data_IF_567194824286
#
_entry.id   IF_567194824286
#
_cell.length_a   1.000
_cell.length_b   1.000
_cell.length_c   1.000
_cell.angle_alpha   90.00
_cell.angle_beta   90.00
_cell.angle_gamma   90.00
#
_symmetry.space_group_name_H-M   'P 1'
#
loop_
_entity.id
_entity.type
_entity.pdbx_description
1 polymer ?
#
# COMPACT_ATOMS: atom_id res chain seq x y z
N UNK A 1 -15.70 -7.40 1.48
CA UNK A 1 -15.82 -7.80 2.06
C UNK A 1 -13.99 -7.82 2.10
N UNK A 2 -13.15 -8.02 3.08
CA UNK A 2 -11.68 -7.16 2.59
C UNK A 2 -11.07 -8.60 1.90
N UNK A 3 -10.30 -7.49 0.61
CA UNK A 3 -9.79 -8.56 -0.31
C UNK A 3 -8.46 -9.05 -0.05
N UNK A 4 -8.02 -8.86 1.50
CA UNK A 4 -6.48 -9.69 2.35
C UNK A 4 -6.44 -10.32 3.15
N UNK A 5 -7.60 -11.43 3.12
CA UNK A 5 -7.79 -12.64 3.54
C UNK A 5 -7.06 -13.66 3.11
N UNK A 6 -5.97 -14.35 3.46
CA UNK A 6 -5.29 -15.16 3.12
C UNK A 6 -3.94 -15.01 1.78
N UNK A 7 -3.41 -13.06 2.57
CA UNK A 7 -2.10 -13.03 2.44
C UNK A 7 -1.16 -12.74 3.49
N UNK A 8 0.13 -13.79 3.11
CA UNK A 8 1.25 -14.13 3.89
C UNK A 8 2.23 -13.65 3.41
N UNK A 9 3.35 -12.99 4.05
CA UNK A 9 4.77 -13.20 4.23
C UNK A 9 5.43 -14.99 4.62
N UNK A 10 6.22 -15.45 4.18
CA UNK A 10 6.63 -16.35 4.69
C UNK A 10 8.05 -16.77 4.67
N UNK A 11 8.89 -17.30 5.92
CA UNK A 11 10.35 -17.27 5.68
C UNK A 11 10.72 -18.39 5.50
N UNK A 12 9.75 -19.62 5.95
CA UNK A 12 10.06 -20.94 5.76
C UNK A 12 9.30 -21.89 5.07
N UNK A 13 9.90 -22.64 4.84
CA UNK A 13 8.65 -24.19 4.36
C UNK A 13 7.62 -24.24 5.16
N UNK A 14 8.03 -24.63 6.97
CA UNK A 14 7.18 -24.50 7.56
C UNK A 14 5.62 -23.54 8.20
N UNK A 15 5.90 -22.10 8.15
CA UNK A 15 5.32 -20.97 7.81
C UNK A 15 4.01 -21.62 6.50
N UNK A 16 4.80 -21.45 4.86
CA UNK A 16 4.28 -21.92 4.21
C UNK A 16 3.62 -22.93 3.92
N UNK A 17 3.71 -23.67 4.67
CA UNK A 17 2.39 -25.08 5.07
C UNK A 17 1.38 -24.62 6.04
N UNK A 18 1.81 -23.81 6.92
CA UNK A 18 0.61 -23.42 7.80
C UNK A 18 -0.38 -22.08 7.47
N UNK A 19 0.44 -21.65 6.96
CA UNK A 19 -0.67 -20.48 5.82
C UNK A 19 -1.09 -20.86 4.73
N UNK A 20 -1.04 -21.87 3.88
CA UNK A 20 -1.70 -22.57 3.11
C UNK A 20 -2.60 -23.46 3.55
N UNK A 21 -2.77 -24.00 4.70
CA UNK A 21 -3.49 -24.78 5.31
C UNK A 21 -4.88 -23.59 6.16
N UNK A 22 -4.25 -22.41 6.01
CA UNK A 22 -4.95 -21.29 6.49
C UNK A 22 -5.76 -21.00 5.58
N UNK A 23 -5.18 -21.01 4.15
CA UNK A 23 -5.94 -20.45 2.86
C UNK A 23 -6.85 -21.41 2.19
N UNK A 24 -6.68 -22.58 2.61
CA UNK A 24 -7.64 -23.67 2.21
C UNK A 24 -8.86 -23.47 2.72
N UNK A 25 -8.11 -23.02 4.46
CA UNK A 25 -9.57 -23.53 5.35
C UNK A 25 -10.90 -22.24 4.79
N UNK A 26 -10.92 -21.50 4.08
CA UNK A 26 -11.30 -20.36 3.95
C UNK A 26 -12.31 -20.88 2.51
N UNK A 27 -12.26 -22.21 2.15
CA UNK A 27 -13.03 -22.53 0.68
C UNK A 27 -11.91 -21.87 -0.13
N UNK A 28 -11.24 -21.88 -0.40
CA UNK A 28 -10.31 -21.26 -1.51
C UNK A 28 -9.59 -22.75 -1.75
N UNK A 29 -9.64 -23.19 -2.88
CA UNK A 29 -9.05 -24.33 -3.98
C UNK A 29 -7.81 -24.29 -4.72
N UNK A 30 -7.47 -23.13 -4.76
CA UNK A 30 -6.16 -22.44 -5.12
C UNK A 30 -5.26 -21.29 -4.50
N UNK A 31 -4.29 -21.01 -4.18
CA UNK A 31 -3.58 -19.99 -3.64
C UNK A 31 -2.19 -19.88 -4.75
N UNK A 32 -1.61 -18.41 -4.94
CA UNK A 32 -0.61 -18.18 -5.62
C UNK A 32 0.60 -18.26 -4.61
N UNK A 33 1.90 -18.68 -4.43
CA UNK A 33 3.38 -18.62 -4.04
C UNK A 33 3.74 -18.10 -4.92
N UNK A 34 4.38 -16.50 -4.63
CA UNK A 34 5.59 -15.90 -5.30
C UNK A 34 6.53 -15.85 -4.71
N UNK A 35 7.99 -15.34 -5.52
CA UNK A 35 9.03 -14.18 -4.84
C UNK A 35 8.70 -12.88 -3.67
N UNK A 36 9.24 -12.67 -2.94
CA UNK A 36 9.15 -11.88 -1.97
C UNK A 36 9.68 -11.16 -2.41
N UNK A 37 9.36 -9.67 -2.85
CA UNK A 37 10.12 -8.49 -3.59
C UNK A 37 10.57 -7.43 -2.44
N UNK A 38 11.74 -7.08 -1.85
CA UNK A 38 12.02 -6.68 -1.53
C UNK A 38 12.04 -4.67 -1.41
N UNK A 39 11.78 -3.59 -1.21
CA UNK A 39 11.40 -2.91 -1.47
C UNK A 39 10.54 -1.86 -0.85
N UNK A 40 9.98 -0.99 -1.54
CA UNK A 40 8.81 0.12 -1.41
C UNK A 40 7.70 -0.11 -2.43
N UNK A 41 6.73 -0.57 -2.31
CA UNK A 41 5.49 -0.57 -2.88
C UNK A 41 5.03 1.09 -3.52
N UNK A 42 5.15 1.32 -4.72
CA UNK A 42 4.79 2.35 -5.53
C UNK A 42 3.64 1.87 -6.79
N UNK A 43 2.43 2.99 -6.43
CA UNK A 43 1.17 2.84 -7.42
C UNK A 43 1.83 4.45 -8.27
N UNK A 44 2.04 4.04 -9.88
CA UNK A 44 2.05 5.23 -10.59
C UNK A 44 0.62 5.51 -11.87
N UNK A 45 0.06 5.83 -11.60
CA UNK A 45 -1.11 6.53 -12.58
C UNK A 45 -0.44 7.18 -13.46
N UNK A 46 -0.98 6.30 -14.84
CA UNK A 46 -0.91 7.33 -16.02
C UNK A 46 -2.69 7.36 -16.66
N UNK A 47 -2.42 8.21 -17.53
CA UNK A 47 -3.30 8.75 -18.36
C UNK A 47 -2.86 9.45 -19.48
N UNK A 48 -3.18 8.88 -20.80
CA UNK A 48 -2.52 9.07 -21.74
C UNK A 48 -1.45 8.58 -22.05
N UNK A 49 -0.74 9.43 -22.44
CA UNK A 49 0.92 9.93 -22.51
C UNK A 49 1.58 10.58 -21.35
N UNK A 50 0.96 10.39 -19.79
CA UNK A 50 1.56 11.28 -18.85
C UNK A 50 1.34 10.47 -17.55
N UNK A 51 1.99 10.60 -16.51
CA UNK A 51 1.76 10.32 -15.23
C UNK A 51 1.20 11.31 -14.69
N UNK A 52 -0.01 10.95 -14.09
CA UNK A 52 -1.06 12.09 -13.77
C UNK A 52 -0.79 11.84 -12.10
N UNK A 53 -0.12 11.14 -11.65
CA UNK A 53 0.15 10.55 -10.06
C UNK A 53 1.01 9.66 -9.62
N UNK A 54 1.86 9.91 -8.45
CA UNK A 54 2.99 8.66 -7.79
C UNK A 54 2.90 8.74 -6.45
N UNK A 55 2.73 7.71 -6.24
CA UNK A 55 2.69 7.71 -4.31
C UNK A 55 3.28 6.16 -4.19
N UNK A 56 3.46 6.52 -3.10
CA UNK A 56 4.09 5.20 -2.35
C UNK A 56 3.35 4.70 -1.07
N UNK A 57 2.37 3.70 -1.10
CA UNK A 57 2.06 2.73 -0.03
C UNK A 57 2.91 2.68 1.34
N UNK A 58 2.65 3.01 1.95
CA UNK A 58 3.62 2.67 3.63
C UNK A 58 2.95 1.80 4.06
N UNK A 59 3.23 0.53 4.78
CA UNK A 59 2.43 -0.50 6.18
C UNK A 59 1.90 0.39 6.42
N UNK A 60 0.72 -0.04 7.16
CA UNK A 60 0.13 0.20 8.59
C UNK A 60 1.44 -0.34 9.42
N UNK A 61 2.06 1.16 10.38
CA UNK A 61 2.88 1.19 11.42
C UNK A 61 2.44 2.22 12.30
N UNK A 62 2.89 1.97 12.83
CA UNK A 62 2.82 3.43 14.91
C UNK A 62 4.30 3.89 14.79
N UNK A 63 3.93 4.81 15.32
CA UNK A 63 5.29 6.10 15.59
C UNK A 63 5.37 6.15 17.70
N UNK A 64 6.23 5.43 18.54
CA UNK A 64 6.41 5.65 19.35
C UNK A 64 6.56 7.12 19.82
N UNK A 65 5.99 7.31 21.18
CA UNK A 65 5.87 8.49 21.95
C UNK A 65 6.59 8.54 23.10
N UNK A 66 7.07 7.56 23.65
CA UNK A 66 8.26 7.21 25.05
C UNK A 66 6.73 6.60 26.11
N UNK A 67 6.08 6.76 26.08
CA UNK A 67 5.68 6.42 27.17
C UNK A 67 3.81 5.52 27.14
N UNK A 68 3.49 5.22 25.96
CA UNK A 68 1.92 4.50 25.29
C UNK A 68 2.98 3.20 25.14
N UNK A 69 1.99 2.05 25.36
CA UNK A 69 2.09 0.74 24.65
C UNK A 69 2.02 0.88 23.49
N UNK A 70 2.67 0.06 22.33
CA UNK A 70 2.33 -0.08 21.24
C UNK A 70 0.07 -0.66 21.28
N UNK A 71 -0.03 -1.70 21.92
CA UNK A 71 -1.49 -1.77 21.83
C UNK A 71 -2.34 -0.30 22.50
N UNK A 72 -1.80 0.84 22.94
CA UNK A 72 -2.40 1.82 23.41
C UNK A 72 -2.37 2.62 21.86
N UNK A 73 -1.31 2.74 21.55
CA UNK A 73 -0.99 3.67 20.20
C UNK A 73 -1.76 3.00 19.21
N UNK A 74 -1.95 1.60 18.86
CA UNK A 74 -2.73 1.07 17.99
C UNK A 74 -4.50 1.04 18.32
N UNK A 75 -4.88 1.40 19.76
CA UNK A 75 -6.68 1.31 19.65
C UNK A 75 -6.64 2.87 19.23
N UNK A 76 -5.58 3.94 19.97
CA UNK A 76 -5.89 5.36 19.62
C UNK A 76 -6.16 5.43 18.01
N UNK A 77 -5.11 4.79 17.17
CA UNK A 77 -5.16 5.00 15.68
C UNK A 77 -6.02 4.39 15.20
N UNK A 78 -6.92 2.92 15.41
CA UNK A 78 -7.89 2.34 14.79
C UNK A 78 -9.15 2.88 15.62
N UNK A 79 -9.13 3.91 16.42
CA UNK A 79 -10.43 4.55 16.53
C UNK A 79 -10.13 6.15 15.77
N UNK A 80 -9.45 6.58 15.19
CA UNK A 80 -9.13 7.70 14.44
C UNK A 80 -9.56 7.52 13.43
N UNK A 81 -9.77 6.12 12.67
CA UNK A 81 -10.23 5.42 11.29
C UNK A 81 -11.20 5.36 11.81
N UNK A 82 -12.14 5.17 12.74
CA UNK A 82 -13.43 4.90 12.76
C UNK A 82 -14.47 6.52 12.62
N UNK A 83 -13.61 7.45 13.31
CA UNK A 83 -13.92 8.84 13.46
C UNK A 83 -13.98 9.62 12.49
N UNK A 84 -13.17 8.94 11.26
CA UNK A 84 -12.68 9.86 10.26
C UNK A 84 -13.67 8.91 8.92
N UNK A 85 -14.70 8.38 9.47
CA UNK A 85 -15.63 7.42 8.57
C UNK A 85 -14.74 6.27 7.46
N UNK A 86 -13.67 6.53 7.59
CA UNK A 86 -13.00 4.86 7.35
C UNK A 86 -13.58 3.41 7.72
N UNK A 87 -14.40 2.99 6.33
CA UNK A 87 -14.67 1.89 7.21
C UNK A 87 -14.02 0.64 7.06
N UNK A 88 -12.74 0.95 6.85
CA UNK A 88 -11.64 -0.29 7.40
C UNK A 88 -11.54 -0.90 8.65
N UNK A 89 -12.01 -1.53 8.90
CA UNK A 89 -11.69 -1.92 9.90
C UNK A 89 -10.41 -2.34 9.90
N UNK A 90 -9.16 -2.16 10.75
CA UNK A 90 -7.70 -2.79 11.02
C UNK A 90 -8.35 -3.48 12.71
N UNK A 91 -8.39 -4.51 12.60
CA UNK A 91 -8.78 -5.74 13.38
C UNK A 91 -7.59 -6.40 14.35
N UNK A 92 -7.44 -5.37 15.16
CA UNK A 92 -6.66 -5.03 16.17
C UNK A 92 -6.22 -6.30 17.18
N UNK A 93 -7.42 -7.42 16.49
CA UNK A 93 -6.45 -9.18 17.22
C UNK A 93 -6.13 -9.76 16.39
N UNK A 94 -5.70 -9.19 14.69
CA UNK A 94 -5.32 -10.25 13.87
C UNK A 94 -3.52 -10.58 14.18
N UNK A 95 -3.87 -11.96 14.49
CA UNK A 95 -2.67 -12.59 14.64
C UNK A 95 -1.03 -12.12 13.97
N UNK A 96 -1.48 -11.32 12.86
CA UNK A 96 -0.34 -10.92 11.79
C UNK A 96 0.64 -9.38 12.46
N UNK A 97 -0.53 -9.03 13.35
CA UNK A 97 0.06 -7.92 14.01
C UNK A 97 1.31 -8.44 14.95
N UNK A 98 0.64 -9.45 16.21
CA UNK A 98 1.20 -9.82 16.87
C UNK A 98 2.65 -10.14 17.09
N UNK A 99 2.70 -11.04 15.44
CA UNK A 99 4.15 -11.66 14.71
C UNK A 99 4.43 -10.49 14.00
N UNK A 100 4.13 -9.33 13.38
CA UNK A 100 4.62 -8.39 13.22
C UNK A 100 6.05 -7.39 14.02
N UNK A 101 5.11 -7.82 15.48
CA UNK A 101 5.63 -6.87 16.66
C UNK A 101 6.86 -7.74 17.12
N UNK A 102 6.64 -9.36 17.24
CA UNK A 102 7.56 -10.02 18.22
C UNK A 102 8.69 -10.44 16.69
N UNK A 103 8.70 -10.17 15.53
CA UNK A 103 9.40 -10.38 14.65
C UNK A 103 10.52 -9.41 14.83
N UNK A 104 10.33 -7.86 15.33
CA UNK A 104 10.85 -6.64 15.58
C UNK A 104 11.31 -6.27 17.28
N UNK A 105 11.08 -7.71 17.68
CA UNK A 105 12.00 -7.84 19.06
C UNK A 105 10.65 -7.09 20.08
N UNK A 106 9.28 -6.80 19.80
CA UNK A 106 8.81 -6.05 20.02
C UNK A 106 7.11 -7.14 21.05
N UNK A 107 6.58 -6.79 22.12
CA UNK A 107 5.54 -7.20 22.25
C UNK A 107 4.56 -6.17 22.45
N UNK A 108 2.96 -5.98 22.17
CA UNK A 108 1.80 -5.36 22.40
C UNK A 108 2.51 -4.24 23.76
N UNK A 109 2.77 -4.96 24.73
CA UNK A 109 2.98 -3.94 26.17
C UNK A 109 4.28 -3.29 26.24
N UNK A 110 4.89 -3.55 24.92
CA UNK A 110 6.25 -2.91 24.64
C UNK A 110 5.76 -1.11 25.10
N UNK A 111 7.19 -0.04 25.57
CA UNK A 111 7.06 0.97 24.88
C UNK A 111 7.99 1.61 23.91
N UNK A 112 7.91 2.26 23.16
CA UNK A 112 8.29 2.67 22.02
C UNK A 112 9.33 3.94 22.08
N UNK A 113 10.17 3.95 22.24
CA UNK A 113 11.08 5.70 22.54
C UNK A 113 10.24 6.09 21.65
N UNK A 114 10.67 7.64 21.54
CA UNK A 114 9.91 8.87 20.58
C UNK A 114 10.24 8.79 19.21
N UNK A 115 9.58 8.43 18.24
CA UNK A 115 9.88 8.36 16.70
C UNK A 115 10.54 7.08 16.13
N UNK A 116 10.37 6.18 17.29
CA UNK A 116 10.70 4.72 16.66
C UNK A 116 9.30 4.65 15.70
N UNK A 117 9.85 3.71 14.87
CA UNK A 117 8.69 2.83 14.11
C UNK A 117 8.56 1.66 14.02
N UNK A 118 7.28 1.14 13.82
CA UNK A 118 6.72 -0.16 14.30
C UNK A 118 5.85 -0.60 13.47
N UNK A 119 6.31 -1.36 12.56
CA UNK A 119 5.53 -2.06 11.41
C UNK A 119 4.71 -2.91 11.95
N UNK A 120 3.52 -2.69 12.10
CA UNK A 120 2.14 -3.62 12.05
C UNK A 120 1.78 -4.45 10.99
N UNK A 121 2.17 -4.40 9.61
CA UNK A 121 2.14 -5.46 8.86
C UNK A 121 2.61 -5.41 8.15
N UNK A 122 3.25 -6.21 6.91
CA UNK A 122 4.24 -6.39 5.95
C UNK A 122 3.82 -6.21 4.93
N UNK A 123 2.77 -6.16 4.42
CA UNK A 123 1.76 -5.44 2.81
C UNK A 123 1.10 -3.56 3.41
N UNK A 124 1.80 -3.25 2.13
CA UNK A 124 1.45 -1.92 1.80
C UNK A 124 0.26 -1.81 1.51
N UNK A 125 -1.28 -1.48 2.23
CA UNK A 125 -2.11 -1.76 1.70
C UNK A 125 -3.22 -0.31 2.11
N UNK A 126 -3.48 0.39 1.05
CA UNK A 126 -4.67 1.56 2.00
C UNK A 126 -5.75 1.23 2.47
N UNK A 127 -6.38 0.08 1.97
CA UNK A 127 -7.73 -0.51 2.63
C UNK A 127 -7.14 -0.90 4.48
N UNK A 128 -6.05 -1.37 4.55
CA UNK A 128 -5.93 -1.45 6.13
C UNK A 128 -5.13 -0.30 7.10
N UNK A 129 -5.36 1.06 6.40
CA UNK A 129 -4.62 2.13 7.18
C UNK A 129 -3.72 2.27 7.02
N UNK A 130 -2.77 1.76 6.13
CA UNK A 130 -1.58 2.71 5.82
C UNK A 130 -1.44 3.89 4.62
N UNK A 131 -0.91 4.54 5.48
CA UNK A 131 -0.67 6.01 4.78
C UNK A 131 0.25 5.73 3.13
N UNK A 132 0.21 6.73 2.92
CA UNK A 132 0.91 7.60 1.33
C UNK A 132 1.54 8.43 1.46
N UNK A 133 2.87 8.36 0.56
CA UNK A 133 3.22 9.53 0.68
C UNK A 133 3.51 9.66 -0.86
N UNK A 134 2.74 11.36 -1.01
CA UNK A 134 2.99 11.44 -2.42
C UNK A 134 4.52 11.26 -3.09
N UNK A 135 4.38 11.08 -4.33
CA UNK A 135 5.88 11.47 -5.34
C UNK A 135 5.59 11.76 -6.72
N UNK A 136 4.32 12.55 -6.62
CA UNK A 136 4.05 12.79 -8.02
C UNK A 136 5.08 13.93 -8.56
N UNK A 137 5.39 14.72 -7.84
CA UNK A 137 6.65 16.11 -8.06
C UNK A 137 8.06 15.10 -8.17
N UNK A 138 8.42 14.26 -7.79
CA UNK A 138 9.46 13.71 -7.70
C UNK A 138 9.53 12.79 -8.41
N UNK A 139 9.02 12.22 -9.28
CA UNK A 139 8.95 10.73 -9.72
C UNK A 139 9.95 11.08 -11.08
N UNK A 140 11.43 10.18 -11.07
CA UNK A 140 12.23 10.40 -12.18
C UNK A 140 11.50 10.04 -13.27
N UNK A 141 12.61 10.74 -14.55
CA UNK A 141 11.96 10.55 -16.02
C UNK A 141 12.04 9.26 -16.49
N UNK A 142 13.13 8.23 -15.77
CA UNK A 142 12.89 7.20 -15.77
C UNK A 142 11.71 6.70 -15.70
N UNK A 143 11.48 6.42 -14.59
CA UNK A 143 10.41 5.63 -14.16
C UNK A 143 8.63 6.32 -14.54
N UNK A 144 9.12 7.83 -14.79
CA UNK A 144 7.35 8.31 -15.90
C UNK A 144 7.30 7.57 -17.09
N UNK A 145 8.44 7.66 -17.79
CA UNK A 145 8.52 7.07 -19.01
C UNK A 145 8.48 5.36 -19.19
N UNK A 146 8.97 4.64 -17.92
CA UNK A 146 8.85 3.43 -18.18
C UNK A 146 7.46 2.98 -18.30
N UNK A 147 6.15 3.80 -17.33
CA UNK A 147 5.36 4.11 -16.66
C UNK A 147 4.41 4.08 -18.08
N UNK A 148 4.66 5.29 -19.18
CA UNK A 148 3.80 5.42 -20.16
C UNK A 148 4.15 4.90 -20.83
N UNK A 149 5.64 3.93 -21.09
CA UNK A 149 5.41 2.58 -22.23
C UNK A 149 4.77 1.38 -21.76
N UNK A 150 4.73 1.17 -20.46
CA UNK A 150 4.06 -0.13 -20.03
C UNK A 150 2.59 0.18 -20.47
N UNK A 151 1.50 1.62 -20.40
CA UNK A 151 0.11 1.65 -20.68
C UNK A 151 0.46 1.50 -22.15
N UNK A 152 0.96 1.68 -23.52
CA UNK A 152 0.99 2.27 -24.17
C UNK A 152 1.33 0.78 -24.88
N UNK A 153 2.41 0.24 -24.76
CA UNK A 153 2.13 -1.42 -24.59
C UNK A 153 1.20 -2.48 -24.36
N UNK A 154 0.21 -1.94 -23.83
CA UNK A 154 -0.86 -2.41 -23.19
C UNK A 154 -2.48 -2.22 -23.68
N UNK A 155 -2.20 -0.98 -24.79
CA UNK A 155 -3.31 0.08 -24.99
C UNK A 155 -4.19 0.73 -24.13
N UNK A 156 -3.67 0.80 -23.05
CA UNK A 156 -4.47 1.27 -21.90
C UNK A 156 -4.29 2.69 -21.56
N UNK A 157 -5.23 3.58 -21.79
CA UNK A 157 -5.57 4.68 -21.84
C UNK A 157 -5.65 5.67 -20.53
N UNK A 158 -6.08 4.97 -19.48
CA UNK A 158 -5.79 5.03 -18.22
C UNK A 158 -5.46 3.89 -17.38
N UNK A 159 -4.80 4.07 -16.77
CA UNK A 159 -4.20 2.80 -15.95
C UNK A 159 -3.21 3.28 -14.34
N UNK A 160 -3.18 2.04 -13.36
CA UNK A 160 -2.64 2.10 -12.42
C UNK A 160 -1.53 0.92 -12.68
N UNK A 161 -0.06 1.36 -12.22
CA UNK A 161 0.75 0.00 -12.22
C UNK A 161 1.45 0.65 -10.56
N UNK A 162 1.08 -1.14 -10.05
CA UNK A 162 1.76 -1.43 -8.77
C UNK A 162 3.11 -1.85 -9.55
N UNK A 163 4.35 -0.87 -8.75
CA UNK A 163 5.97 -1.19 -8.70
C UNK A 163 6.61 -1.28 -7.68
N UNK A 164 7.19 -2.58 -7.06
CA UNK A 164 7.91 -2.42 -6.01
C UNK A 164 9.35 -1.86 -6.37
N UNK A 165 10.27 -0.84 -5.92
CA UNK A 165 11.34 -0.07 -5.98
C UNK A 165 12.15 0.18 -4.82
N UNK A 166 13.64 0.46 -4.95
CA UNK A 166 13.66 0.98 -3.65
C UNK A 166 13.59 2.76 -3.52
N UNK A 167 13.93 2.88 -4.52
CA UNK A 167 13.22 4.63 -4.63
C UNK A 167 12.91 5.14 -6.75
N UNK A 168 11.85 5.46 -6.68
CA UNK A 168 11.53 5.71 -8.12
C UNK A 168 11.66 7.32 -8.19
N UNK A 169 12.19 8.50 -7.51
CA UNK A 169 12.53 9.36 -7.65
C UNK A 169 14.08 9.39 -7.95
N UNK A 170 14.64 8.49 -7.92
CA UNK A 170 16.25 7.95 -8.23
C UNK A 170 16.10 7.53 -9.57
N UNK A 171 16.99 8.41 -10.78
CA UNK A 171 16.84 8.17 -12.19
C UNK A 171 17.24 7.12 -12.31
N UNK A 172 18.63 6.73 -11.46
CA UNK A 172 19.81 5.36 -11.31
C UNK A 172 19.18 4.65 -11.17
N UNK A 173 18.42 4.60 -9.61
CA UNK A 173 17.88 3.08 -9.38
C UNK A 173 16.56 2.31 -10.48
N UNK A 174 16.77 1.55 -11.38
CA UNK A 174 16.50 0.55 -11.99
C UNK A 174 16.35 -0.58 -11.52
N UNK A 175 16.73 -1.07 -10.35
CA UNK A 175 15.58 -2.19 -10.14
C UNK A 175 14.23 -2.14 -9.29
N UNK A 176 13.70 -3.02 -10.01
CA UNK A 176 12.45 -2.85 -9.67
C UNK A 176 11.77 -3.94 -10.57
N UNK A 177 10.00 -4.35 -9.59
CA UNK A 177 9.50 -5.58 -10.03
C UNK A 177 8.09 -4.88 -9.86
N UNK A 178 7.28 -5.29 -11.67
CA UNK A 178 6.11 -4.97 -11.81
C UNK A 178 5.25 -6.27 -10.98
N UNK A 179 4.28 -5.16 -10.02
CA UNK A 179 3.24 -6.48 -9.20
C UNK A 179 1.98 -6.83 -10.06
N UNK A 180 1.47 -5.52 -10.43
CA UNK A 180 0.10 -5.63 -11.44
C UNK A 180 -0.04 -4.10 -11.89
N UNK A 181 -1.50 -4.28 -12.86
CA UNK A 181 -1.64 -3.25 -13.99
C UNK A 181 -3.33 -3.66 -13.73
N UNK A 182 -3.59 -2.31 -13.33
CA UNK A 182 -5.06 -2.15 -13.33
C UNK A 182 -5.75 -1.23 -14.20
N UNK A 183 -6.29 -1.55 -15.06
CA UNK A 183 -6.99 -0.28 -16.17
C UNK A 183 -8.04 0.56 -15.46
N UNK A 184 -8.35 0.00 -14.57
CA UNK A 184 -9.25 1.31 -13.54
C UNK A 184 -9.05 1.52 -12.44
N UNK A 185 -7.80 2.07 -12.37
CA UNK A 185 -7.23 2.37 -10.66
C UNK A 185 -7.99 3.29 -10.18
N UNK A 186 -8.18 2.72 -8.64
CA UNK A 186 -9.32 3.95 -8.00
C UNK A 186 -8.44 5.07 -7.80
N UNK A 187 -9.19 6.07 -8.01
CA UNK A 187 -8.21 7.57 -7.47
C UNK A 187 -8.93 7.95 -6.22
N UNK A 188 -9.33 7.89 -5.57
CA UNK A 188 -10.01 8.18 -4.57
C UNK A 188 -9.19 7.60 -2.93
N UNK A 189 -8.57 6.65 -2.82
CA UNK A 189 -7.70 6.18 -2.14
C UNK A 189 -7.01 7.41 -0.93
N UNK A 190 -6.85 9.01 -1.66
CA UNK A 190 -6.32 9.86 -0.92
C UNK A 190 -7.42 11.05 -0.26
N UNK A 191 -8.60 10.36 -0.73
CA UNK A 191 -9.70 11.43 0.22
C UNK A 191 -9.64 11.14 1.32
N UNK A 192 -9.41 9.98 2.22
CA UNK A 192 -9.32 10.45 3.63
C UNK A 192 -8.23 10.75 4.43
N UNK A 193 -7.39 11.71 3.72
CA UNK A 193 -6.17 11.75 4.49
C UNK A 193 -6.09 13.52 4.52
N UNK A 194 -7.21 14.37 4.42
CA UNK A 194 -7.52 15.43 4.71
C UNK A 194 -8.21 16.08 3.45
N UNK A 195 -8.63 17.94 3.85
CA UNK A 195 -9.22 18.83 3.05
C UNK A 195 -8.99 18.47 1.53
N UNK A 196 -6.95 18.47 1.33
CA UNK A 196 -6.48 18.94 0.33
C UNK A 196 -6.28 18.20 -0.45
N UNK A 197 -6.20 16.84 0.27
CA UNK A 197 -6.19 15.31 -0.48
C UNK A 197 -7.63 15.30 -1.51
N UNK A 198 -8.41 15.80 -0.99
CA UNK A 198 -10.27 15.88 -1.54
C UNK A 198 -9.77 16.68 -2.82
N UNK A 199 -9.25 17.40 -2.90
CA UNK A 199 -9.26 18.77 -3.85
C UNK A 199 -8.17 18.05 -4.56
N UNK A 200 -7.13 17.37 -4.67
CA UNK A 200 -6.61 16.67 -5.36
C UNK A 200 -7.07 15.65 -5.82
N UNK A 201 -7.74 14.70 -5.70
CA UNK A 201 -8.80 13.48 -6.33
C UNK A 201 -9.54 14.41 -7.48
N UNK A 202 -10.42 15.26 -6.69
CA UNK A 202 -11.31 16.10 -7.54
C UNK A 202 -10.68 16.63 -9.02
N UNK A 203 -9.69 17.20 -8.74
CA UNK A 203 -8.65 17.33 -10.03
C UNK A 203 -7.85 16.53 -11.05
N UNK A 204 -8.11 14.95 -10.56
CA UNK A 204 -7.69 14.21 -10.78
C UNK A 204 -8.91 13.79 -11.54
N UNK A 205 -9.81 13.19 -11.12
CA UNK A 205 -11.57 13.07 -12.01
C UNK A 205 -11.87 14.40 -13.04
N UNK A 206 -11.28 15.50 -12.73
CA UNK A 206 -11.43 16.41 -13.65
C UNK A 206 -10.68 16.13 -15.13
N UNK A 207 -9.39 15.88 -14.86
CA UNK A 207 -8.27 15.70 -15.74
C UNK A 207 -8.63 14.72 -16.58
N UNK A 208 -9.20 13.16 -16.08
CA UNK A 208 -9.54 11.82 -16.70
C UNK A 208 -11.16 12.76 -17.47
N UNK A 209 -12.15 13.17 -16.73
CA UNK A 209 -13.29 13.28 -17.70
C UNK A 209 -13.06 14.36 -18.85
N UNK A 210 -11.53 15.67 -18.52
CA UNK A 210 -11.42 16.56 -20.05
C UNK A 210 -10.76 15.55 -21.08
N UNK A 211 -10.15 14.23 -20.89
CA UNK A 211 -9.46 13.05 -21.33
C UNK A 211 -10.40 12.47 -22.41
N UNK A 212 -11.27 12.04 -21.66
CA UNK A 212 -12.23 11.36 -22.10
C UNK A 212 -13.50 12.32 -23.28
N UNK A 213 -13.31 13.77 -23.11
CA UNK A 213 -14.11 14.91 -24.11
C UNK A 213 -12.86 14.41 -24.91
N UNK A 214 -11.65 14.79 -25.38
CA UNK A 214 -11.35 14.56 -26.45
C UNK A 214 -10.71 13.27 -27.21
N UNK A 215 -11.48 12.29 -26.91
CA UNK A 215 -11.08 11.01 -27.90
C UNK A 215 -12.22 10.82 -28.66
#
# INVERSE_FOLDING_TARGET
MSHWLGVYKISNEEEGIICAKKIMSLKENLFLLQEYCSGHDFRIVVLGDKVIQAYERVPFQIIGNGYDTIETILKQKVASFQLAGRDKSVDSSDSRIAKNIARQGYTLQSVLDPGVVCRLQDIANLSLGGPTADKTADISSYYQHLAIKIAQSLNLKLCGIDIIAQDITNPDNKDYTILEINSAPGLDNYVYEGQQQDNYVKRLYSMVFDFLEKM
#
